data_IF_253990003140
#
_entry.id   IF_253990003140
#
_cell.length_a   1.000
_cell.length_b   1.000
_cell.length_c   1.000
_cell.angle_alpha   90.00
_cell.angle_beta   90.00
_cell.angle_gamma   90.00
#
_symmetry.space_group_name_H-M   'P 1'
#
loop_
_entity.id
_entity.type
_entity.pdbx_description
1 polymer ?
#
# COMPACT_ATOMS: atom_id res chain seq x y z
N UNK A 1 19.49 4.70 -11.50
CA UNK A 1 18.37 3.89 -11.66
C UNK A 1 19.17 2.54 -12.96
N UNK A 2 18.29 1.60 -13.02
CA UNK A 2 18.33 0.94 -13.91
C UNK A 2 17.47 1.16 -15.35
N UNK A 3 17.97 1.21 -16.77
CA UNK A 3 17.22 1.60 -17.80
C UNK A 3 15.20 1.14 -17.52
N UNK A 4 15.35 -0.12 -16.97
CA UNK A 4 14.18 -0.83 -16.33
C UNK A 4 13.15 -0.22 -15.30
N UNK A 5 13.31 0.61 -14.62
CA UNK A 5 13.00 1.37 -13.26
C UNK A 5 11.97 2.38 -13.59
N UNK A 6 12.17 3.39 -14.28
CA UNK A 6 11.38 4.66 -14.75
C UNK A 6 10.02 3.84 -15.56
N UNK A 7 10.39 3.05 -16.88
CA UNK A 7 9.08 2.43 -17.43
C UNK A 7 8.25 1.89 -16.66
N UNK A 8 9.07 0.93 -15.91
CA UNK A 8 8.18 -0.23 -14.86
C UNK A 8 7.51 0.77 -13.81
N UNK A 9 7.79 2.08 -13.29
CA UNK A 9 7.27 2.50 -12.61
C UNK A 9 6.00 3.40 -13.25
N UNK A 10 5.78 3.63 -14.38
CA UNK A 10 5.26 4.44 -15.30
C UNK A 10 3.80 3.66 -15.81
N UNK A 11 4.17 2.10 -15.87
CA UNK A 11 3.55 1.18 -16.14
C UNK A 11 2.96 1.10 -14.71
N UNK A 12 3.30 0.86 -13.67
CA UNK A 12 2.53 0.62 -12.42
C UNK A 12 1.56 2.28 -12.10
N UNK A 13 1.99 3.25 -12.38
CA UNK A 13 1.20 4.17 -12.24
C UNK A 13 -0.30 3.81 -13.24
N UNK A 14 0.28 3.93 -14.45
CA UNK A 14 -0.97 3.51 -15.29
C UNK A 14 -2.09 2.37 -15.20
N UNK A 15 -1.40 1.28 -14.72
CA UNK A 15 -2.04 0.37 -14.08
C UNK A 15 -2.87 0.57 -12.81
N UNK A 16 -2.84 1.79 -11.98
CA UNK A 16 -3.60 2.28 -10.82
C UNK A 16 -4.36 2.94 -10.89
N UNK A 17 -3.83 4.03 -11.67
CA UNK A 17 -4.99 4.69 -12.88
C UNK A 17 -6.22 4.31 -13.56
N UNK A 18 -5.98 3.43 -13.86
CA UNK A 18 -6.60 2.92 -14.87
C UNK A 18 -7.93 1.89 -13.34
N UNK A 19 -7.00 1.12 -12.60
CA UNK A 19 -7.95 0.65 -12.09
C UNK A 19 -8.57 1.58 -10.94
N UNK A 20 -8.19 3.07 -10.48
CA UNK A 20 -9.06 4.08 -9.86
C UNK A 20 -10.23 4.38 -10.42
N UNK A 21 -9.81 4.54 -11.76
CA UNK A 21 -11.12 5.05 -12.97
C UNK A 21 -11.94 4.05 -13.14
N UNK A 22 -11.70 2.42 -13.14
CA UNK A 22 -12.92 1.80 -13.09
C UNK A 22 -13.51 1.33 -11.78
N UNK A 23 -13.09 1.92 -10.57
CA UNK A 23 -13.57 2.12 -9.33
C UNK A 23 -14.61 2.98 -9.30
N UNK A 24 -14.55 4.20 -10.00
CA UNK A 24 -15.52 4.97 -10.14
C UNK A 24 -17.03 4.64 -10.63
N UNK A 25 -17.03 4.17 -11.53
CA UNK A 25 -18.09 3.26 -12.28
C UNK A 25 -18.36 1.55 -11.55
N UNK A 26 -17.74 1.06 -10.26
CA UNK A 26 -18.80 -0.27 -9.79
C UNK A 26 -19.52 -0.06 -8.76
N UNK A 27 -21.00 -0.17 -8.67
CA UNK A 27 -21.20 -0.39 -7.84
C UNK A 27 -20.70 -0.98 -6.32
N UNK A 28 -20.22 -0.62 -5.49
CA UNK A 28 -19.60 -1.28 -4.38
C UNK A 28 -19.91 -0.86 -3.08
N UNK A 29 -19.83 -1.11 -1.74
CA UNK A 29 -19.89 -0.64 -0.57
C UNK A 29 -19.37 0.24 -0.49
N UNK A 30 -20.28 1.31 0.16
CA UNK A 30 -19.16 2.52 0.81
C UNK A 30 -18.18 2.32 1.57
N UNK A 31 -17.99 1.34 2.42
CA UNK A 31 -16.66 0.92 3.62
C UNK A 31 -15.93 0.40 2.77
N UNK A 32 -16.07 0.00 1.04
CA UNK A 32 -14.65 -0.39 0.36
C UNK A 32 -14.37 0.61 -0.23
N UNK A 33 -14.79 1.49 -1.04
CA UNK A 33 -14.38 2.82 -1.98
C UNK A 33 -13.35 3.59 -1.50
N UNK A 34 -13.79 3.94 0.00
CA UNK A 34 -12.46 4.81 0.47
C UNK A 34 -10.56 3.89 0.54
N UNK A 35 -10.84 2.88 1.42
CA UNK A 35 -9.90 2.58 1.12
C UNK A 35 -9.27 1.50 -0.14
N UNK A 36 -9.88 1.57 -1.07
CA UNK A 36 -9.41 1.33 -2.51
C UNK A 36 -9.09 2.36 -3.53
N UNK A 37 -9.97 3.49 -3.18
CA UNK A 37 -8.99 4.68 -3.63
C UNK A 37 -7.60 5.42 -2.59
N UNK A 38 -7.73 5.14 -1.52
CA UNK A 38 -6.74 5.47 -0.96
C UNK A 38 -5.49 4.55 -1.33
N UNK A 39 -5.88 3.22 -1.38
CA UNK A 39 -4.41 2.25 -1.82
C UNK A 39 -4.35 2.84 -3.00
N UNK A 40 -4.78 3.18 -3.89
CA UNK A 40 -4.65 3.00 -5.21
C UNK A 40 -3.50 4.63 -5.59
N UNK A 41 -3.89 6.05 -4.56
CA UNK A 41 -3.51 7.02 -4.81
C UNK A 41 -2.15 7.02 -3.83
N UNK A 42 -2.19 6.19 -2.71
CA UNK A 42 -1.10 6.11 -1.76
C UNK A 42 0.40 5.47 -2.86
N UNK A 43 -0.28 4.52 -3.58
CA UNK A 43 0.58 3.79 -4.31
C UNK A 43 1.36 3.99 -5.70
N UNK A 44 0.26 4.92 -6.41
CA UNK A 44 0.81 6.49 -7.45
C UNK A 44 1.95 7.35 -6.84
N UNK A 45 1.43 7.72 -5.51
CA UNK A 45 2.40 8.33 -4.96
C UNK A 45 3.80 7.32 -4.58
N UNK A 46 3.95 6.42 -3.79
CA UNK A 46 4.73 6.14 -3.68
C UNK A 46 5.61 5.57 -4.54
N UNK A 47 5.18 5.45 -5.93
CA UNK A 47 5.72 5.23 -7.17
C UNK A 47 6.54 6.38 -7.89
N UNK A 48 5.95 7.42 -7.59
CA UNK A 48 6.50 8.79 -7.75
C UNK A 48 7.49 9.10 -6.83
N UNK A 49 7.57 8.94 -5.60
CA UNK A 49 8.76 9.39 -4.50
C UNK A 49 9.75 8.41 -4.77
N UNK A 50 9.59 7.48 -4.89
CA UNK A 50 10.70 6.24 -5.42
C UNK A 50 11.47 6.48 -6.42
N UNK A 51 10.84 7.02 -7.26
CA UNK A 51 11.47 6.78 -8.97
C UNK A 51 12.44 8.19 -9.62
N UNK A 52 12.82 8.98 -8.35
CA UNK A 52 13.04 10.20 -9.19
C UNK A 52 12.16 11.41 -10.04
N UNK A 53 10.91 10.37 -10.38
CA UNK A 53 9.84 11.15 -11.09
C UNK A 53 9.38 11.96 -10.49
N UNK A 54 9.49 12.77 -9.32
CA UNK A 54 8.74 14.27 -8.08
C UNK A 54 9.70 15.13 -9.15
N UNK A 55 9.32 16.23 -9.35
CA UNK A 55 9.87 16.94 -9.63
C UNK A 55 10.37 18.10 -7.90
N UNK A 56 11.41 17.92 -7.51
CA UNK A 56 11.70 18.23 -6.01
C UNK A 56 11.42 20.11 -6.25
N UNK A 57 10.86 20.34 -4.68
CA UNK A 57 10.87 22.39 -4.55
C UNK A 57 9.63 22.24 -4.53
N UNK A 58 8.36 21.77 -5.25
CA UNK A 58 6.97 22.13 -5.10
C UNK A 58 5.96 21.42 -4.16
N UNK A 59 5.50 22.64 -3.83
CA UNK A 59 4.45 22.29 -2.58
C UNK A 59 3.67 21.14 -2.62
N UNK A 60 3.63 20.34 -3.76
CA UNK A 60 3.02 19.47 -4.11
C UNK A 60 3.85 18.14 -3.63
N UNK A 61 4.60 17.92 -3.51
CA UNK A 61 6.19 17.46 -3.06
C UNK A 61 5.70 16.53 -1.28
N UNK A 62 5.28 17.36 -0.77
CA UNK A 62 5.46 16.88 0.49
C UNK A 62 3.81 16.18 0.73
N UNK A 63 3.23 16.56 -0.19
CA UNK A 63 1.65 15.95 -0.08
C UNK A 63 1.95 14.78 -0.64
N UNK A 64 2.63 14.21 -1.83
CA UNK A 64 3.36 13.02 -2.75
C UNK A 64 3.82 12.38 -1.40
N UNK A 65 4.72 12.90 -1.06
CA UNK A 65 5.64 12.51 0.10
C UNK A 65 4.68 11.82 1.17
N UNK A 66 3.80 12.60 1.31
CA UNK A 66 2.66 12.16 2.55
C UNK A 66 2.11 10.82 2.34
N UNK A 67 1.13 10.86 1.20
CA UNK A 67 0.24 10.00 0.60
C UNK A 67 1.24 8.55 0.70
N UNK A 68 2.76 8.45 -0.24
CA UNK A 68 3.43 7.55 -0.68
C UNK A 68 3.99 6.91 1.19
N UNK A 69 4.10 7.46 2.19
CA UNK A 69 4.59 7.58 3.93
C UNK A 69 2.52 6.97 4.10
N UNK A 70 1.76 6.46 3.69
CA UNK A 70 0.43 5.87 3.96
C UNK A 70 0.00 4.83 3.18
N UNK A 71 1.01 4.59 1.90
CA UNK A 71 0.73 3.38 1.66
C UNK A 71 0.75 2.05 2.57
N UNK A 72 1.66 1.57 3.09
CA UNK A 72 1.18 0.53 3.91
C UNK A 72 0.25 0.43 5.04
N UNK A 73 -0.51 1.72 5.10
CA UNK A 73 -1.49 1.68 5.88
C UNK A 73 -2.58 1.31 5.12
N UNK A 74 -2.82 1.97 3.70
CA UNK A 74 -3.62 1.97 2.53
C UNK A 74 -4.15 0.00 2.24
N UNK A 75 -2.70 -0.16 2.22
CA UNK A 75 -2.60 -1.65 1.86
C UNK A 75 -2.95 -2.91 3.05
N UNK A 76 -2.82 -2.15 4.72
CA UNK A 76 -3.34 -2.98 5.40
C UNK A 76 -5.24 -2.55 5.52
N UNK A 77 -5.70 -1.43 5.43
CA UNK A 77 -7.03 -1.16 5.84
C UNK A 77 -7.61 -1.61 4.28
N UNK A 78 -7.29 -1.65 3.14
CA UNK A 78 -8.07 -1.80 1.82
C UNK A 78 -8.14 -3.66 1.50
N UNK A 79 -7.25 -4.05 2.31
CA UNK A 79 -6.47 -5.82 2.18
C UNK A 79 -7.64 -6.41 3.24
N UNK A 80 -7.28 -5.46 4.41
CA UNK A 80 -8.47 -6.56 5.60
C UNK A 80 -9.74 -6.27 5.29
N UNK A 81 -10.40 -5.10 4.63
CA UNK A 81 -11.76 -4.96 4.47
C UNK A 81 -12.34 -5.72 2.87
N UNK A 82 -11.23 -6.25 2.17
CA UNK A 82 -11.75 -7.06 0.94
C UNK A 82 -11.69 -8.65 1.68
N UNK A 83 -11.07 -8.67 2.62
CA UNK A 83 -11.33 -9.94 3.77
C UNK A 83 -12.39 -10.12 4.32
N UNK A 84 -13.23 -8.92 4.32
CA UNK A 84 -14.28 -9.06 5.24
C UNK A 84 -14.00 -8.90 7.08
N UNK A 85 -12.56 -8.43 7.27
CA UNK A 85 -12.08 -8.70 8.29
C UNK A 85 -11.48 -7.32 8.85
N UNK A 86 -12.03 -6.16 8.33
CA UNK A 86 -11.56 -4.90 8.52
C UNK A 86 -11.84 -3.92 10.19
N UNK A 87 -10.77 -3.89 10.36
CA UNK A 87 -10.78 -2.68 11.67
C UNK A 87 -11.69 -1.75 11.88
N UNK A 88 -11.81 -2.01 13.45
CA UNK A 88 -12.93 -0.92 13.36
C UNK A 88 -12.56 0.49 12.96
N UNK A 89 -13.75 1.51 12.65
CA UNK A 89 -13.48 2.79 12.77
C UNK A 89 -12.57 3.76 13.30
N UNK A 90 -12.37 3.36 14.41
CA UNK A 90 -11.71 3.94 15.87
C UNK A 90 -10.29 3.46 15.45
N UNK A 91 -9.87 1.88 15.56
CA UNK A 91 -8.65 1.61 15.26
C UNK A 91 -8.22 2.36 13.91
N UNK A 92 -8.57 2.15 12.67
CA UNK A 92 -8.11 2.36 11.66
C UNK A 92 -7.83 4.37 11.73
N UNK A 93 -8.92 4.97 12.09
CA UNK A 93 -8.51 6.53 12.60
C UNK A 93 -7.23 6.82 13.55
N UNK A 94 -6.77 5.67 14.86
CA UNK A 94 -5.63 5.62 15.26
C UNK A 94 -4.42 5.44 14.72
N UNK A 95 -4.56 4.68 13.82
CA UNK A 95 -3.71 3.99 12.85
C UNK A 95 -3.56 5.17 12.20
N UNK A 96 -4.10 5.57 11.26
CA UNK A 96 -3.94 6.70 10.10
C UNK A 96 -3.24 8.23 11.19
N UNK A 97 -4.01 8.37 12.49
CA UNK A 97 -3.01 9.50 12.99
C UNK A 97 -1.84 9.44 13.70
N UNK A 98 -1.59 7.81 14.07
CA UNK A 98 -0.11 7.55 13.90
C UNK A 98 1.48 7.60 12.95
N UNK A 99 0.43 6.86 11.84
CA UNK A 99 1.51 7.20 10.74
C UNK A 99 1.24 8.69 10.64
N UNK A 100 0.21 9.48 10.45
CA UNK A 100 0.62 10.84 9.83
C UNK A 100 1.73 11.08 10.82
N UNK A 101 1.82 11.33 12.26
CA UNK A 101 2.33 11.94 13.31
C UNK A 101 4.17 11.67 12.96
N UNK A 102 4.19 10.43 12.74
CA UNK A 102 5.44 9.61 12.33
C UNK A 102 6.35 10.17 10.90
N UNK A 103 5.39 10.18 10.06
CA UNK A 103 5.58 11.18 9.38
C UNK A 103 5.92 12.69 9.13
N UNK A 104 5.34 13.02 9.90
CA UNK A 104 5.34 14.73 10.12
C UNK A 104 6.66 15.38 10.87
N UNK A 105 6.56 14.27 12.19
CA UNK A 105 7.89 14.37 13.07
C UNK A 105 9.06 13.70 12.20
N UNK A 106 9.01 13.29 11.11
CA UNK A 106 10.04 12.17 10.44
C UNK A 106 10.66 13.81 9.51
N UNK A 107 9.63 13.95 9.20
CA UNK A 107 10.07 15.48 7.70
C UNK A 107 10.13 16.45 8.46
N UNK A 108 9.43 17.00 9.42
CA UNK A 108 9.70 18.46 9.99
C UNK A 108 10.87 18.41 11.14
N UNK A 109 10.85 17.41 12.13
CA UNK A 109 11.40 17.39 13.00
C UNK A 109 13.37 17.98 13.27
N UNK A 110 14.02 17.67 12.13
CA UNK A 110 15.51 17.54 11.78
C UNK A 110 15.30 16.42 12.08
N UNK A 111 17.07 16.79 13.00
CA UNK A 111 17.87 15.36 13.28
C UNK A 111 16.66 14.69 14.88
N UNK A 112 15.92 15.27 15.33
CA UNK A 112 14.75 14.70 16.20
C UNK A 112 14.13 13.95 15.86
N UNK A 113 13.54 14.47 15.02
CA UNK A 113 12.64 13.14 13.69
C UNK A 113 13.67 12.13 13.32
N UNK A 114 14.71 11.51 13.55
CA UNK A 114 15.19 10.59 12.85
C UNK A 114 14.33 8.72 13.84
N UNK A 115 13.85 9.15 14.85
CA UNK A 115 13.09 7.94 15.84
C UNK A 115 11.78 7.70 15.09
N UNK A 116 11.61 8.87 14.88
CA UNK A 116 9.90 8.84 14.04
C UNK A 116 9.93 8.20 13.16
N UNK A 117 11.34 8.16 12.19
CA UNK A 117 11.53 7.71 10.81
C UNK A 117 11.34 6.15 11.09
N UNK A 118 12.36 5.74 12.09
CA UNK A 118 12.14 4.34 12.72
C UNK A 118 10.49 3.83 13.16
N UNK A 119 10.00 4.62 13.61
CA UNK A 119 8.74 3.89 14.42
C UNK A 119 7.98 3.95 13.24
N UNK A 120 7.92 4.72 12.12
CA UNK A 120 6.98 4.58 10.93
C UNK A 120 7.08 3.14 9.93
N UNK A 121 8.53 2.92 10.28
CA UNK A 121 8.82 1.01 9.44
C UNK A 121 8.23 0.13 10.30
N UNK A 122 8.53 0.43 11.81
CA UNK A 122 8.22 -0.58 12.43
C UNK A 122 6.78 -0.46 12.43
N UNK A 123 5.88 0.36 12.66
CA UNK A 123 4.26 0.48 11.90
C UNK A 123 3.77 -0.11 10.70
N UNK A 124 4.64 0.35 9.88
CA UNK A 124 5.00 -0.68 8.73
C UNK A 124 4.86 -2.54 8.27
N UNK A 125 5.68 -2.35 9.14
CA UNK A 125 6.00 -4.13 9.33
C UNK A 125 5.20 -4.75 10.30
N UNK A 126 4.14 -3.84 11.27
CA UNK A 126 3.08 -4.22 11.95
C UNK A 126 1.99 -4.32 11.49
N UNK A 127 1.45 -3.64 10.46
CA UNK A 127 0.80 -3.28 9.38
C UNK A 127 0.57 -4.78 8.58
N UNK A 128 1.94 -5.16 8.21
CA UNK A 128 2.41 -6.15 7.29
C UNK A 128 2.02 -7.53 7.72
N UNK A 129 2.39 -7.60 9.20
CA UNK A 129 2.26 -9.01 9.79
C UNK A 129 0.54 -9.05 10.49
N UNK A 130 -0.72 -8.30 10.71
CA UNK A 130 -1.84 -7.81 10.58
C UNK A 130 -2.19 -8.58 9.69
N UNK A 131 -2.20 -8.12 7.87
CA UNK A 131 -2.71 -8.68 6.81
C UNK A 131 -1.99 -10.30 7.08
N UNK A 132 -1.10 -10.69 7.18
CA UNK A 132 -0.49 -11.70 7.41
C UNK A 132 -1.29 -13.09 8.22
N UNK A 133 -1.70 -12.33 9.90
CA UNK A 133 -2.20 -12.88 10.69
C UNK A 133 -3.59 -13.18 10.02
N UNK A 134 -4.45 -12.15 9.83
CA UNK A 134 -5.46 -12.06 9.38
C UNK A 134 -6.13 -13.07 7.98
N UNK A 135 -4.64 -13.19 7.00
CA UNK A 135 -5.20 -14.27 5.80
C UNK A 135 -4.52 -15.46 6.69
N UNK A 136 -4.04 -16.08 7.48
CA UNK A 136 -3.89 -17.21 8.08
C UNK A 136 -5.37 -17.75 9.03
N UNK A 137 -5.45 -16.71 9.90
CA UNK A 137 -6.57 -16.90 10.71
C UNK A 137 -8.21 -16.76 10.62
N UNK A 138 -8.28 -16.62 9.20
CA UNK A 138 -9.50 -17.03 8.70
C UNK A 138 -9.55 -18.15 7.55
N UNK A 139 -8.57 -18.59 7.40
CA UNK A 139 -8.65 -20.27 6.38
C UNK A 139 -9.67 -20.96 6.77
N UNK A 140 -9.81 -21.05 8.34
CA UNK A 140 -10.77 -22.31 8.82
C UNK A 140 -12.27 -21.79 8.67
N UNK A 141 -12.64 -20.57 8.27
CA UNK A 141 -13.96 -19.82 8.33
C UNK A 141 -14.31 -19.62 6.93
N UNK A 142 -13.47 -20.09 5.71
CA UNK A 142 -14.00 -19.62 4.28
C UNK A 142 -14.75 -20.26 3.52
N UNK A 143 -15.85 -20.45 3.34
CA UNK A 143 -16.45 -21.08 2.37
C UNK A 143 -16.28 -20.89 1.09
N UNK A 144 -16.37 -19.41 0.46
CA UNK A 144 -16.44 -18.51 -0.42
C UNK A 144 -15.23 -19.06 -1.14
N UNK A 145 -14.74 -19.45 -2.52
CA UNK A 145 -14.04 -19.22 -2.96
C UNK A 145 -13.29 -18.11 -3.25
N UNK A 146 -14.16 -17.10 -3.75
CA UNK A 146 -13.35 -16.14 -4.39
C UNK A 146 -12.47 -15.35 -3.01
N UNK A 147 -13.16 -15.37 -1.82
CA UNK A 147 -12.34 -14.85 -0.53
C UNK A 147 -11.26 -15.41 0.04
N UNK A 148 -11.36 -16.81 -0.27
CA UNK A 148 -10.28 -18.06 -0.77
C UNK A 148 -9.03 -17.66 -0.93
N UNK A 149 -9.40 -16.97 -2.35
CA UNK A 149 -8.29 -17.05 -3.71
C UNK A 149 -8.13 -15.11 -3.43
N UNK A 150 -8.32 -14.51 -2.85
CA UNK A 150 -8.06 -13.03 -2.37
C UNK A 150 -7.19 -13.18 -0.93
N UNK A 151 -7.42 -14.27 -0.27
CA UNK A 151 -5.84 -14.39 0.64
C UNK A 151 -4.88 -14.95 0.37
N UNK A 152 -5.06 -16.15 -0.62
CA UNK A 152 -4.03 -16.90 -1.04
C UNK A 152 -2.69 -16.21 -1.81
N UNK A 153 -3.79 -15.02 -2.75
CA UNK A 153 -2.52 -14.46 -3.45
C UNK A 153 -2.46 -12.91 -3.18
N UNK A 154 -3.90 -12.23 -2.85
CA UNK A 154 -3.37 -10.83 -2.52
C UNK A 154 -3.19 -10.33 -1.28
N UNK A 155 -3.72 -11.32 -0.03
CA UNK A 155 -2.92 -10.98 0.90
C UNK A 155 -1.61 -11.07 1.22
N UNK A 156 -1.01 -12.19 0.82
CA UNK A 156 0.35 -11.94 1.49
C UNK A 156 1.63 -10.79 0.32
N UNK A 157 0.94 -10.67 -1.31
CA UNK A 157 1.65 -9.52 -2.15
C UNK A 157 1.55 -8.18 -1.43
N UNK A 158 -0.34 -7.66 -0.82
CA UNK A 158 -0.09 -6.70 -0.15
C UNK A 158 0.81 -6.80 1.28
N UNK A 159 1.01 -7.40 2.47
CA UNK A 159 1.80 -7.50 2.96
C UNK A 159 2.99 -7.35 2.89
N UNK A 160 3.93 -8.22 1.57
CA UNK A 160 4.86 -7.89 1.35
C UNK A 160 5.44 -6.47 0.76
N UNK A 161 4.24 -5.74 0.19
CA UNK A 161 4.36 -4.35 -0.28
C UNK A 161 4.64 -3.79 1.20
N UNK A 162 3.84 -3.89 1.94
CA UNK A 162 3.55 -2.92 3.06
C UNK A 162 4.69 -3.20 3.64
N UNK A 163 5.37 -4.59 4.51
CA UNK A 163 6.71 -4.46 4.88
C UNK A 163 7.99 -3.95 4.11
N UNK A 164 8.14 -4.31 2.67
CA UNK A 164 9.31 -3.58 2.08
C UNK A 164 10.22 -2.54 2.15
N UNK A 165 9.06 -1.42 2.51
CA UNK A 165 10.31 0.08 2.94
C UNK A 165 11.24 -0.36 4.38
N UNK A 166 10.75 -1.90 5.06
CA UNK A 166 11.09 -1.89 6.21
C UNK A 166 12.42 -2.74 6.30
N UNK A 167 12.76 -3.69 5.30
CA UNK A 167 13.41 -4.34 4.62
C UNK A 167 14.40 -4.05 4.17
N UNK A 168 13.93 -2.97 3.13
CA UNK A 168 14.83 -2.88 2.09
C UNK A 168 16.10 -1.75 2.99
N UNK A 169 15.75 -0.73 4.13
CA UNK A 169 16.05 0.05 4.76
C UNK A 169 17.10 -0.54 5.84
N UNK A 170 16.86 -1.78 6.71
CA UNK A 170 17.45 -2.49 7.10
C UNK A 170 18.52 -3.02 6.47
N UNK A 171 18.72 -3.68 5.01
CA UNK A 171 19.67 -3.86 4.37
C UNK A 171 20.55 -2.55 3.93
N UNK A 172 19.96 -1.84 3.48
CA UNK A 172 20.59 -0.44 2.77
C UNK A 172 20.96 0.81 3.83
N UNK A 173 20.29 1.04 4.64
CA UNK A 173 19.89 2.19 5.80
C UNK A 173 19.23 3.43 5.06
N UNK A 174 19.27 4.60 5.21
CA UNK A 174 18.65 5.42 5.10
C UNK A 174 18.74 6.37 3.46
N UNK A 175 19.46 5.39 2.81
CA UNK A 175 20.14 5.82 1.26
C UNK A 175 19.32 5.35 0.39
N UNK A 176 19.52 6.18 -0.88
CA UNK A 176 18.25 5.82 -2.48
C UNK A 176 18.94 4.28 -2.41
N UNK A 177 17.50 3.57 -2.65
CA UNK A 177 17.17 2.24 -2.92
C UNK A 177 18.13 1.31 -3.84
N UNK A 178 18.90 0.45 -3.75
CA UNK A 178 19.89 -0.34 -4.69
C UNK A 178 18.65 -0.48 -6.34
N UNK A 179 19.02 -0.38 -7.18
CA UNK A 179 18.17 -0.47 -8.51
C UNK A 179 17.56 -2.26 -8.55
N UNK A 180 18.43 -3.15 -7.99
CA UNK A 180 17.57 -3.98 -7.82
C UNK A 180 16.40 -4.05 -7.24
N UNK A 181 16.76 -3.32 -5.73
CA UNK A 181 15.19 -3.11 -5.29
C UNK A 181 14.07 -2.52 -5.30
N UNK A 182 14.89 -1.09 -6.21
CA UNK A 182 13.71 -0.64 -6.63
C UNK A 182 12.71 -0.89 -7.89
N UNK A 183 13.40 -1.95 -8.53
CA UNK A 183 12.48 -2.61 -9.43
C UNK A 183 12.13 -3.56 -8.75
N UNK A 184 11.99 -4.54 -7.86
CA UNK A 184 11.67 -5.31 -7.08
C UNK A 184 10.10 -4.07 -6.63
N UNK A 185 10.54 -3.10 -5.98
CA UNK A 185 9.21 -2.80 -5.65
C UNK A 185 8.08 -2.20 -6.30
N UNK A 186 8.57 -1.49 -7.45
CA UNK A 186 7.74 -1.21 -8.83
C UNK A 186 7.21 -2.40 -9.38
N UNK A 187 7.82 -3.50 -9.22
CA UNK A 187 7.37 -4.93 -9.79
C UNK A 187 6.14 -5.58 -8.91
N UNK A 188 6.54 -5.40 -7.75
CA UNK A 188 5.71 -5.55 -6.47
C UNK A 188 4.14 -4.52 -6.56
N UNK A 189 4.10 -3.56 -6.49
CA UNK A 189 2.93 -2.49 -6.78
C UNK A 189 2.56 -2.90 -7.88
N UNK A 190 3.26 -2.95 -9.33
CA UNK A 190 2.21 -3.65 -10.68
C UNK A 190 1.54 -4.60 -10.39
N UNK A 191 2.51 -5.73 -9.55
CA UNK A 191 1.42 -6.96 -9.56
C UNK A 191 0.50 -6.62 -8.63
N UNK A 192 0.42 -6.14 -7.47
CA UNK A 192 -0.52 -5.60 -6.41
C UNK A 192 -1.61 -5.55 -7.27
N UNK A 193 -1.56 -4.19 -8.05
CA UNK A 193 -2.49 -3.30 -8.86
C UNK A 193 -3.50 -4.44 -10.21
N UNK A 194 -2.51 -5.05 -10.36
CA UNK A 194 -2.91 -6.48 -11.41
C UNK A 194 -4.18 -7.85 -10.53
N UNK A 195 -3.46 -8.04 -9.30
CA UNK A 195 -3.92 -8.59 -9.14
C UNK A 195 -5.77 -8.36 -7.58
N UNK A 196 -5.57 -6.92 -7.78
CA UNK A 196 -6.44 -6.39 -7.50
C UNK A 196 -7.74 -6.07 -7.98
N UNK A 197 -6.95 -5.55 -9.30
CA UNK A 197 -8.14 -5.29 -10.80
C UNK A 197 -8.38 -6.84 -10.79
N UNK A 198 -7.92 -7.96 -11.02
CA UNK A 198 -8.55 -9.27 -10.85
C UNK A 198 -9.34 -10.04 -10.05
N UNK A 199 -9.00 -9.24 -8.69
CA UNK A 199 -9.82 -9.82 -7.73
C UNK A 199 -11.51 -8.95 -7.69
N UNK A 200 -11.45 -7.68 -8.04
CA UNK A 200 -12.85 -6.86 -8.65
C UNK A 200 -13.32 -7.58 -9.51
N UNK A 201 -13.33 -7.95 -10.67
CA UNK A 201 -13.18 -7.99 -11.90
C UNK A 201 -14.22 -9.61 -11.92
N UNK A 202 -13.55 -10.20 -11.07
CA UNK A 202 -14.10 -12.02 -11.08
C UNK A 202 -15.31 -11.38 -10.12
N UNK A 203 -16.78 -11.59 -11.16
CA UNK A 203 -17.93 -11.41 -10.25
C UNK A 203 -18.65 -12.00 -9.73
N UNK A 204 -18.05 -12.39 -8.53
CA UNK A 204 -18.37 -12.71 -6.98
C UNK A 204 -19.25 -11.65 -6.52
N UNK A 205 -20.86 -11.65 -6.47
CA UNK A 205 -21.29 -10.71 -5.76
C UNK A 205 -21.28 -10.57 -4.39
N UNK A 206 -20.59 -11.81 -3.88
CA UNK A 206 -20.08 -11.64 -2.33
C UNK A 206 -19.00 -10.76 -1.82
N UNK A 207 -18.08 -10.30 -3.34
CA UNK A 207 -16.79 -9.82 -2.74
C UNK A 207 -17.42 -8.60 -2.34
N UNK A 208 -18.78 -7.46 -3.18
CA UNK A 208 -19.27 -6.54 -3.48
C UNK A 208 -20.28 -6.05 -2.35
N UNK A 209 -21.36 -7.43 -2.41
CA UNK A 209 -22.08 -7.26 -1.90
C UNK A 209 -22.02 -7.65 -0.04
#
# INVERSE_FOLDING_TARGET
MSEFDAPLRIVAIGAWLVLLAQYAGIAMRAELRLPLALIALANIAAMLAGGGLLLAGTMGEAFVLALAAFAPFAAWLAVLRLMGQGPEPRTALVAALVVGACFAAARYGGPAGEPAFYAQRVLSALLAADILRAAIAGRVREHEPARRALRLWLAPLAALQAGYPMVAEMIVGRSYLPAPLSLAEAALTLALAVMLALALFVPERAVLD
#
